data_IF_954085036854
#
_entry.id   IF_954085036854
#
_cell.length_a   1.000
_cell.length_b   1.000
_cell.length_c   1.000
_cell.angle_alpha   90.00
_cell.angle_beta   90.00
_cell.angle_gamma   90.00
#
_symmetry.space_group_name_H-M   'P 1'
#
loop_
_entity.id
_entity.type
_entity.pdbx_description
1 polymer ?
#
# COMPACT_ATOMS: atom_id res chain seq x y z
N UNK A 1 -31.03 1.07 -1.47
CA UNK A 1 -30.58 0.65 -2.11
C UNK A 1 -29.27 0.39 -1.62
N UNK A 2 -28.56 -0.29 -2.10
CA UNK A 2 -27.26 -1.12 -1.43
C UNK A 2 -25.94 -0.46 -2.16
N UNK A 3 -25.04 0.52 -1.33
CA UNK A 3 -24.58 1.55 -1.55
C UNK A 3 -22.95 0.65 -2.82
N UNK A 4 -22.96 1.06 -3.73
CA UNK A 4 -21.54 0.58 -4.58
C UNK A 4 -20.26 0.12 -4.48
N UNK A 5 -19.92 0.86 -2.94
CA UNK A 5 -19.00 0.66 -2.14
C UNK A 5 -19.08 -0.71 -0.96
N UNK A 6 -20.30 -1.12 -1.06
CA UNK A 6 -20.40 -1.78 -0.61
C UNK A 6 -20.49 -3.48 -1.49
N UNK A 7 -20.68 -3.55 -2.29
CA UNK A 7 -20.42 -4.04 -3.85
C UNK A 7 -19.04 -4.74 -3.87
N UNK A 8 -18.12 -3.54 -3.84
CA UNK A 8 -16.67 -4.02 -3.81
C UNK A 8 -16.07 -4.42 -2.45
N UNK A 9 -16.67 -3.86 -1.89
CA UNK A 9 -15.73 -4.83 0.03
C UNK A 9 -16.63 -6.35 -0.61
N UNK A 10 -17.51 -6.66 -0.78
CA UNK A 10 -17.84 -8.09 -1.16
C UNK A 10 -17.43 -8.97 -2.25
N UNK A 11 -17.29 -8.11 -3.34
CA UNK A 11 -16.68 -8.49 -4.15
C UNK A 11 -15.08 -8.99 -3.82
N UNK A 12 -14.24 -7.97 -3.53
CA UNK A 12 -12.99 -8.31 -2.76
C UNK A 12 -12.49 -9.79 -1.62
N UNK A 13 -13.89 -9.26 -0.63
CA UNK A 13 -13.23 -10.35 0.29
C UNK A 13 -14.22 -11.67 0.00
N UNK A 14 -14.48 -11.73 -0.85
CA UNK A 14 -15.51 -13.06 -1.26
C UNK A 14 -14.47 -13.47 -2.55
N UNK A 15 -14.65 -13.27 -3.67
CA UNK A 15 -14.50 -13.52 -4.60
C UNK A 15 -12.43 -13.41 -4.92
N UNK A 16 -12.12 -12.08 -4.41
CA UNK A 16 -10.68 -12.05 -4.96
C UNK A 16 -10.23 -12.72 -3.29
N UNK A 17 -10.55 -13.05 -2.45
CA UNK A 17 -9.88 -13.34 -1.46
C UNK A 17 -8.68 -12.48 -0.77
N UNK A 18 -8.72 -10.67 -1.04
CA UNK A 18 -8.81 -9.68 -0.32
C UNK A 18 -8.68 -9.82 1.09
N UNK A 19 -7.53 -9.40 1.86
CA UNK A 19 -7.96 -8.92 3.39
C UNK A 19 -8.53 -7.73 3.85
N UNK A 20 -9.30 -7.95 4.74
CA UNK A 20 -10.40 -6.98 5.31
C UNK A 20 -9.78 -5.83 5.33
N UNK A 21 -8.75 -5.46 5.23
CA UNK A 21 -8.10 -4.40 5.14
C UNK A 21 -8.13 -3.40 4.52
N UNK A 22 -7.51 -4.12 3.60
CA UNK A 22 -7.75 -3.86 1.45
C UNK A 22 -8.84 -3.58 1.18
N UNK A 23 -10.20 -4.47 1.05
CA UNK A 23 -11.70 -4.15 1.58
C UNK A 23 -11.59 -3.15 1.71
N UNK A 24 -11.98 -2.85 3.29
CA UNK A 24 -12.28 -1.73 3.72
C UNK A 24 -11.56 -0.30 3.02
N UNK A 25 -10.36 -0.12 2.88
CA UNK A 25 -9.42 0.75 2.20
C UNK A 25 -10.26 1.06 0.74
N UNK A 26 -10.67 0.24 0.04
CA UNK A 26 -11.24 0.52 -1.09
C UNK A 26 -12.59 0.88 -1.05
N UNK A 27 -13.28 0.30 0.00
CA UNK A 27 -14.66 0.54 -0.04
C UNK A 27 -14.82 2.14 0.47
N UNK A 28 -13.83 2.44 1.14
CA UNK A 28 -13.85 3.95 1.83
C UNK A 28 -13.71 5.13 0.18
N UNK A 29 -12.59 4.61 -0.15
CA UNK A 29 -12.72 5.50 -1.42
C UNK A 29 -13.67 5.59 -2.82
N UNK A 30 -14.11 4.17 -2.55
CA UNK A 30 -15.74 4.38 -3.57
C UNK A 30 -16.95 5.19 -2.69
N UNK A 31 -16.55 5.13 -1.46
CA UNK A 31 -17.92 6.16 -0.93
C UNK A 31 -17.48 7.27 -1.14
N UNK A 32 -16.41 8.12 -0.96
CA UNK A 32 -16.17 9.59 -1.34
C UNK A 32 -15.80 9.62 -3.26
N UNK A 33 -15.56 8.89 -3.98
CA UNK A 33 -16.09 8.84 -5.08
C UNK A 33 -17.40 8.92 -5.02
N UNK A 34 -18.46 8.09 -4.73
CA UNK A 34 -20.09 8.53 -4.41
C UNK A 34 -20.49 9.75 -3.82
N UNK A 35 -19.59 10.21 -3.09
CA UNK A 35 -19.98 11.60 -2.29
C UNK A 35 -19.67 12.86 -3.22
N UNK A 36 -18.46 13.11 -4.35
CA UNK A 36 -18.48 13.73 -5.29
C UNK A 36 -18.88 13.84 -6.71
N UNK A 37 -19.42 12.19 -7.16
CA UNK A 37 -20.01 12.27 -8.49
C UNK A 37 -21.80 11.86 -8.32
N UNK A 38 -22.14 11.84 -6.86
CA UNK A 38 -23.15 11.35 -6.19
C UNK A 38 -23.55 9.86 -6.90
N UNK A 39 -24.75 8.99 -5.80
CA UNK A 39 -24.91 7.61 -6.41
C UNK A 39 -25.76 7.50 -7.76
N UNK A 40 -24.88 7.01 -8.51
CA UNK A 40 -25.44 6.72 -9.57
C UNK A 40 -25.28 4.96 -10.03
N UNK A 41 -26.05 4.31 -10.97
CA UNK A 41 -26.52 2.70 -11.48
C UNK A 41 -25.21 3.11 -11.98
N UNK A 42 -24.57 3.72 -12.85
CA UNK A 42 -23.20 3.50 -14.23
C UNK A 42 -22.93 5.35 -13.98
N UNK A 43 -20.99 4.80 -14.40
CA UNK A 43 -20.93 5.88 -14.04
C UNK A 43 -19.66 6.29 -15.29
N UNK A 44 -19.78 7.78 -15.79
CA UNK A 44 -19.08 7.99 -16.91
C UNK A 44 -17.87 8.41 -16.56
N UNK A 45 -16.97 9.23 -18.09
CA UNK A 45 -15.65 9.54 -18.13
C UNK A 45 -15.66 11.05 -16.91
N UNK A 46 -16.90 11.86 -17.18
CA UNK A 46 -17.20 13.05 -16.89
C UNK A 46 -17.19 13.25 -15.07
N UNK A 47 -17.69 11.83 -14.37
CA UNK A 47 -17.49 11.08 -13.28
C UNK A 47 -16.05 11.10 -12.82
N UNK A 48 -15.56 10.65 -13.65
CA UNK A 48 -13.94 10.21 -13.27
C UNK A 48 -13.42 11.58 -13.37
N UNK A 49 -13.51 12.39 -14.04
CA UNK A 49 -12.96 13.62 -14.17
C UNK A 49 -12.96 14.38 -12.99
N UNK A 50 -14.55 14.71 -12.53
CA UNK A 50 -14.70 15.62 -11.24
C UNK A 50 -13.92 14.81 -9.98
N UNK A 51 -14.09 13.91 -9.97
CA UNK A 51 -13.15 12.81 -8.57
C UNK A 51 -12.00 13.27 -8.98
N UNK A 52 -10.93 13.40 -10.24
CA UNK A 52 -10.05 13.53 -10.14
C UNK A 52 -9.56 15.07 -9.84
N UNK A 53 -10.32 16.06 -10.43
CA UNK A 53 -10.46 17.22 -10.35
C UNK A 53 -10.16 17.36 -8.38
N UNK A 54 -11.22 16.96 -8.08
CA UNK A 54 -11.25 16.79 -6.35
C UNK A 54 -10.06 16.55 -5.73
N UNK A 55 -9.43 14.69 -6.21
CA UNK A 55 -8.30 14.57 -5.66
C UNK A 55 -6.92 15.61 -5.41
N UNK A 56 -6.79 16.48 -6.58
CA UNK A 56 -5.76 17.09 -7.06
C UNK A 56 -6.20 18.64 -6.08
N UNK A 57 -7.09 18.99 -5.74
CA UNK A 57 -7.69 19.99 -4.96
C UNK A 57 -7.55 19.78 -3.73
N UNK A 58 -7.23 18.63 -2.96
CA UNK A 58 -6.89 18.04 -1.70
C UNK A 58 -5.28 18.00 -1.69
N UNK A 59 -4.81 18.30 -2.70
CA UNK A 59 -3.16 17.73 -2.71
C UNK A 59 -2.68 16.45 -3.20
N UNK A 60 -3.61 15.41 -3.20
CA UNK A 60 -3.03 14.38 -3.58
C UNK A 60 -1.87 13.80 -4.31
N UNK A 61 -0.87 13.08 -4.21
CA UNK A 61 0.40 12.97 -5.23
C UNK A 61 -0.38 12.64 -6.38
N UNK A 62 0.04 12.02 -7.53
CA UNK A 62 -0.17 11.37 -8.73
C UNK A 62 0.03 9.76 -8.51
N UNK A 63 0.81 9.12 -7.72
CA UNK A 63 0.72 7.96 -6.66
C UNK A 63 -0.25 7.81 -5.98
N UNK A 64 -1.01 8.77 -5.41
CA UNK A 64 -1.46 7.97 -4.13
C UNK A 64 -2.88 8.08 -5.05
N UNK A 65 -3.68 9.00 -6.02
CA UNK A 65 -4.48 9.33 -6.97
C UNK A 65 -4.43 7.89 -8.19
N UNK A 66 -3.27 7.27 -8.43
CA UNK A 66 -3.55 5.85 -9.04
C UNK A 66 -3.53 4.74 -8.43
N UNK A 67 -3.41 4.86 -6.71
CA UNK A 67 -3.86 3.75 -6.08
C UNK A 67 -5.64 3.69 -5.55
N UNK A 68 -6.10 5.43 -5.63
CA UNK A 68 -7.49 5.27 -5.37
C UNK A 68 -8.15 5.12 -6.55
N UNK A 69 -7.78 4.90 -7.81
CA UNK A 69 -8.64 4.36 -9.15
C UNK A 69 -8.70 3.17 -9.05
N UNK A 70 -8.01 2.64 -7.92
CA UNK A 70 -7.65 0.60 -7.89
C UNK A 70 -9.61 0.24 -8.09
N UNK A 71 -10.26 0.73 -6.88
CA UNK A 71 -11.43 0.60 -6.37
C UNK A 71 -12.20 1.04 -7.60
N UNK A 72 -12.50 2.02 -8.72
CA UNK A 72 -13.09 2.74 -9.65
C UNK A 72 -12.89 1.69 -10.94
N UNK A 73 -12.00 1.20 -10.70
CA UNK A 73 -11.49 0.25 -12.26
C UNK A 73 -12.14 -1.18 -12.15
N UNK A 74 -12.22 -1.17 -10.35
CA UNK A 74 -13.03 -2.54 -10.62
C UNK A 74 -14.59 -2.22 -10.44
N UNK A 75 -15.39 -0.94 -9.81
CA UNK A 75 -16.46 -0.78 -10.00
C UNK A 75 -16.86 -0.51 -11.29
N UNK A 76 -16.02 -0.03 -12.10
CA UNK A 76 -16.85 -0.01 -14.01
C UNK A 76 -16.58 -2.00 -14.35
N UNK A 77 -15.72 -2.69 -13.88
CA UNK A 77 -15.34 -4.12 -14.47
C UNK A 77 -16.85 -4.79 -13.61
N UNK A 78 -17.38 -4.42 -12.16
CA UNK A 78 -18.55 -5.12 -11.81
C UNK A 78 -19.39 -4.30 -12.41
N UNK A 79 -19.79 -3.50 -12.99
CA UNK A 79 -20.98 -2.60 -13.88
C UNK A 79 -20.76 -2.93 -14.93
N UNK A 80 -19.45 -3.34 -15.86
CA UNK A 80 -19.88 -3.57 -17.40
C UNK A 80 -19.61 -2.54 -18.46
N UNK A 81 -19.05 -1.34 -17.53
CA UNK A 81 -18.50 -0.35 -18.48
C UNK A 81 -17.08 -0.12 -18.69
N UNK A 82 -16.47 0.53 -19.77
CA UNK A 82 -15.52 0.95 -20.18
C UNK A 82 -14.62 2.40 -19.08
N UNK A 83 -13.41 1.60 -18.15
CA UNK A 83 -12.96 2.68 -17.57
C UNK A 83 -12.10 3.74 -18.39
N UNK A 84 -12.35 5.00 -18.37
CA UNK A 84 -11.17 6.07 -19.02
C UNK A 84 -10.00 5.46 -19.05
N UNK A 85 -8.83 5.63 -20.25
CA UNK A 85 -7.81 5.36 -20.20
C UNK A 85 -7.07 6.72 -19.72
N UNK A 86 -6.40 6.83 -18.83
CA UNK A 86 -5.87 8.08 -17.93
C UNK A 86 -4.41 8.11 -18.37
N UNK A 87 -3.57 9.38 -18.67
CA UNK A 87 -2.45 9.36 -19.03
C UNK A 87 -2.27 9.76 -17.62
N UNK A 88 -0.86 9.58 -17.17
CA UNK A 88 -0.54 10.42 -15.74
C UNK A 88 0.93 10.16 -16.38
N UNK A 89 1.65 11.51 -15.41
CA UNK A 89 3.76 11.82 -15.54
C UNK A 89 3.70 10.49 -15.28
N UNK A 90 4.69 10.16 -15.81
CA UNK A 90 5.83 8.93 -14.80
C UNK A 90 6.38 9.84 -13.67
N UNK A 91 5.93 9.64 -12.42
CA UNK A 91 7.00 10.12 -10.92
C UNK A 91 8.55 9.39 -11.72
N UNK A 92 9.31 10.28 -11.65
CA UNK A 92 10.79 10.38 -11.95
C UNK A 92 11.48 9.65 -10.80
N UNK A 93 12.48 8.14 -11.12
CA UNK A 93 13.39 8.08 -10.00
C UNK A 93 13.92 8.67 -8.81
N UNK A 94 14.53 10.00 -9.57
CA UNK A 94 15.04 11.50 -8.65
C UNK A 94 13.93 12.20 -7.57
N UNK A 95 12.79 11.75 -8.08
CA UNK A 95 11.68 12.71 -7.56
C UNK A 95 11.06 11.60 -6.36
N UNK A 96 12.02 10.33 -6.10
CA UNK A 96 11.64 9.60 -4.66
C UNK A 96 13.05 10.13 -3.94
N UNK A 97 13.11 10.93 -3.05
CA UNK A 97 13.89 11.60 -1.52
C UNK A 97 13.55 10.72 -0.63
N UNK A 98 14.08 9.34 -0.64
CA UNK A 98 14.14 8.80 0.72
C UNK A 98 15.26 8.58 1.43
N UNK A 99 15.13 9.70 2.22
CA UNK A 99 16.34 9.90 3.47
C UNK A 99 16.97 8.29 3.53
N UNK A 100 18.35 8.46 3.33
CA UNK A 100 18.89 7.73 3.67
C UNK A 100 20.09 7.51 4.55
N UNK A 101 20.27 6.69 5.96
CA UNK A 101 20.90 7.07 6.51
C UNK A 101 22.55 6.49 6.22
N UNK A 102 23.39 7.59 6.42
CA UNK A 102 24.84 7.38 5.93
C UNK A 102 25.25 6.01 6.74
N UNK A 103 26.57 5.10 6.73
CA UNK A 103 27.04 4.70 7.20
C UNK A 103 27.63 5.16 9.06
N UNK A 104 28.17 6.25 8.90
CA UNK A 104 28.58 6.55 10.11
C UNK A 104 27.17 7.10 10.95
N UNK A 105 26.32 7.15 10.30
CA UNK A 105 24.48 8.14 11.05
C UNK A 105 24.38 5.74 11.60
N UNK A 106 24.37 5.42 10.27
CA UNK A 106 24.11 3.99 11.28
C UNK A 106 24.87 3.27 12.14
N UNK A 107 26.16 3.61 12.09
CA UNK A 107 27.11 3.00 13.41
C UNK A 107 26.44 3.97 14.70
N UNK A 108 26.48 4.78 14.67
CA UNK A 108 26.00 5.72 15.55
C UNK A 108 24.50 5.23 16.64
N UNK A 109 23.62 5.00 15.27
CA UNK A 109 22.54 4.55 16.36
C UNK A 109 22.54 3.00 16.65
N UNK A 110 23.43 2.01 15.95
CA UNK A 110 23.32 0.74 16.50
C UNK A 110 24.44 0.93 18.00
N UNK A 111 25.36 1.42 17.97
CA UNK A 111 26.10 2.23 19.28
C UNK A 111 25.47 2.76 19.88
N UNK A 112 24.23 3.58 19.84
CA UNK A 112 23.38 4.34 20.82
C UNK A 112 22.08 3.24 21.35
N UNK A 113 21.61 2.53 20.36
CA UNK A 113 20.94 1.24 20.65
C UNK A 113 21.16 0.45 21.76
N UNK A 114 22.61 0.00 21.36
CA UNK A 114 23.31 -0.90 22.24
C UNK A 114 22.86 -0.07 23.87
N UNK A 115 23.38 0.65 24.17
CA UNK A 115 23.14 1.45 25.83
C UNK A 115 22.04 1.58 26.21
N UNK A 116 20.47 1.65 25.36
CA UNK A 116 19.38 2.35 26.06
C UNK A 116 18.30 0.89 25.23
N UNK A 117 18.41 0.28 24.24
CA UNK A 117 17.51 -0.83 23.82
C UNK A 117 17.72 -1.74 24.64
N UNK A 118 16.77 -2.49 24.80
CA UNK A 118 16.65 -4.45 25.35
C UNK A 118 16.70 -4.98 23.99
N UNK A 119 17.14 -6.17 24.75
CA UNK A 119 18.23 -7.44 23.89
C UNK A 119 17.28 -7.40 22.62
N UNK A 120 15.90 -7.71 22.84
CA UNK A 120 14.82 -7.93 21.73
C UNK A 120 15.25 -7.13 20.69
N UNK A 121 15.26 -5.31 21.00
CA UNK A 121 14.75 -4.12 19.99
C UNK A 121 15.96 -4.41 19.63
N UNK A 122 17.31 -4.20 20.22
CA UNK A 122 18.77 -4.70 19.68
C UNK A 122 18.49 -5.24 18.84
N UNK A 123 17.99 -6.47 18.35
CA UNK A 123 17.80 -7.71 17.55
C UNK A 123 17.47 -7.72 16.37
N UNK A 124 15.94 -6.78 16.51
CA UNK A 124 15.17 -5.98 15.02
C UNK A 124 15.97 -4.59 14.92
N UNK A 125 16.74 -3.83 15.49
CA UNK A 125 17.43 -2.78 14.73
C UNK A 125 18.65 -3.38 13.98
N UNK A 126 19.81 -4.72 14.68
CA UNK A 126 20.27 -5.80 13.81
C UNK A 126 19.76 -5.91 12.64
N UNK A 127 18.12 -6.49 12.89
CA UNK A 127 17.54 -7.42 11.06
C UNK A 127 17.31 -6.25 10.15
N UNK A 128 17.20 -5.57 10.65
CA UNK A 128 16.48 -4.17 9.52
C UNK A 128 17.68 -3.30 9.20
N UNK A 129 18.85 -2.96 9.89
CA UNK A 129 19.76 -2.05 9.34
C UNK A 129 21.08 -3.67 8.25
N UNK A 130 20.83 -4.42 8.71
CA UNK A 130 21.70 -5.53 8.21
C UNK A 130 21.45 -6.28 7.04
N UNK A 131 20.11 -6.64 6.80
CA UNK A 131 19.43 -7.44 5.98
C UNK A 131 18.42 -6.34 5.37
N UNK A 132 17.65 -5.38 5.85
CA UNK A 132 16.32 -4.38 5.42
C UNK A 132 15.66 -5.14 5.48
N UNK A 133 14.77 -5.90 6.37
CA UNK A 133 13.90 -6.52 6.87
C UNK A 133 12.99 -5.08 7.42
N UNK A 134 11.38 -5.88 6.07
CA UNK A 134 10.37 -4.72 6.72
C UNK A 134 9.62 -4.98 7.62
N UNK A 135 8.99 -3.87 8.39
CA UNK A 135 8.32 -4.35 9.60
C UNK A 135 7.06 -5.35 9.78
N UNK A 136 6.64 -5.66 8.82
CA UNK A 136 5.88 -6.47 8.63
C UNK A 136 6.49 -8.01 8.82
N UNK A 137 7.80 -7.81 7.78
CA UNK A 137 8.05 -9.44 8.08
C UNK A 137 8.74 -9.70 9.82
N UNK A 138 9.51 -8.45 10.31
CA UNK A 138 9.81 -8.55 11.69
C UNK A 138 8.67 -8.95 12.56
N UNK A 139 7.53 -8.38 12.31
CA UNK A 139 6.30 -8.67 12.81
C UNK A 139 5.55 -10.11 12.93
N UNK A 140 5.94 -10.78 12.33
CA UNK A 140 5.73 -12.35 12.27
C UNK A 140 5.90 -13.18 13.58
N UNK A 141 4.76 -13.96 13.68
CA UNK A 141 5.03 -14.87 15.07
C UNK A 141 6.23 -16.26 15.09
N UNK A 142 6.21 -16.33 13.88
CA UNK A 142 7.79 -17.61 13.54
C UNK A 142 8.58 -16.34 13.36
N UNK A 143 9.58 -16.43 13.97
CA UNK A 143 10.98 -16.16 13.71
C UNK A 143 11.67 -16.43 12.03
N UNK A 144 12.78 -15.79 11.85
CA UNK A 144 13.76 -15.87 10.80
C UNK A 144 14.13 -16.94 10.80
N UNK A 145 13.87 -18.15 9.30
CA UNK A 145 15.02 -19.43 9.95
C UNK A 145 16.33 -18.97 9.75
N UNK A 146 17.24 -19.21 10.46
CA UNK A 146 18.67 -18.68 10.60
C UNK A 146 19.50 -20.19 10.42
N UNK A 147 20.06 -20.63 8.96
CA UNK A 147 20.53 -21.77 9.22
C UNK A 147 22.24 -21.53 8.51
N UNK A 148 23.18 -21.70 8.87
CA UNK A 148 24.64 -22.04 8.51
C UNK A 148 24.84 -20.32 7.93
N UNK A 149 24.47 -19.36 9.38
CA UNK A 149 24.70 -17.98 9.14
C UNK A 149 23.49 -17.18 7.90
N UNK A 150 23.03 -17.79 7.18
CA UNK A 150 22.08 -17.14 6.22
C UNK A 150 20.69 -17.41 7.12
N UNK A 151 19.98 -15.86 6.52
CA UNK A 151 18.61 -15.51 6.95
C UNK A 151 17.73 -15.31 6.25
N UNK A 152 17.08 -16.95 5.98
CA UNK A 152 15.67 -17.05 5.24
C UNK A 152 14.63 -16.06 5.65
N UNK A 153 13.66 -15.04 4.80
CA UNK A 153 13.05 -14.15 5.20
C UNK A 153 11.64 -14.72 4.11
N UNK A 154 10.41 -15.13 4.97
CA UNK A 154 9.60 -15.72 4.46
C UNK A 154 8.51 -13.96 4.16
N UNK A 155 8.68 -13.93 2.66
CA UNK A 155 8.00 -12.31 2.49
C UNK A 155 6.05 -12.74 2.67
N UNK A 156 5.65 -11.26 2.62
CA UNK A 156 4.53 -11.54 3.32
C UNK A 156 3.11 -11.80 1.54
N UNK A 157 4.13 -11.56 0.45
CA UNK A 157 3.31 -10.76 -0.58
C UNK A 157 3.58 -11.88 -2.01
N UNK A 158 4.10 -13.16 -1.72
CA UNK A 158 4.15 -13.68 -2.68
C UNK A 158 5.55 -13.53 -3.36
N UNK A 159 6.53 -12.42 -3.08
CA UNK A 159 7.43 -12.76 -3.36
C UNK A 159 8.86 -13.46 -3.12
N UNK A 160 9.58 -13.81 -4.20
CA UNK A 160 10.99 -14.76 -4.25
C UNK A 160 10.98 -15.04 -2.92
N UNK A 161 11.72 -16.21 -2.13
CA UNK A 161 12.46 -15.37 -0.89
C UNK A 161 13.64 -15.55 -1.44
N UNK A 162 14.22 -14.03 -0.50
CA UNK A 162 15.48 -13.44 -0.40
C UNK A 162 16.09 -13.97 0.54
N UNK A 163 17.27 -14.18 0.56
CA UNK A 163 18.25 -15.18 0.98
C UNK A 163 19.27 -14.10 1.43
#
# INVERSE_FOLDING_TARGET
MAKLAQRIYEDLVGRRGSSHDTAKHWKTWTERFEAVCGTKERYDRTDIIRFLAWEREQGFSESTIKVHLRPLHLLAQIQGWDFPKMTFRKIKASEITRTIFTKDQVVSLIQMGRRILEPNELSWLALATTYGLRREELGKPEPPEIIDGQVTIHTVKGGPQTT
#
